data_IF_139785259378
#
_entry.id   IF_139785259378
#
_cell.length_a   1.000
_cell.length_b   1.000
_cell.length_c   1.000
_cell.angle_alpha   90.00
_cell.angle_beta   90.00
_cell.angle_gamma   90.00
#
_symmetry.space_group_name_H-M   'P 1'
#
loop_
_entity.id
_entity.type
_entity.pdbx_description
1 polymer ?
#
# COMPACT_ATOMS: atom_id res chain seq x y z
N UNK A 1 11.30 -21.65 0.74
CA UNK A 1 10.95 -21.37 1.59
C UNK A 1 11.62 -19.79 2.21
N UNK A 2 13.05 -19.34 1.22
CA UNK A 2 13.47 -18.67 1.36
C UNK A 2 13.44 -17.34 0.24
N UNK A 3 12.60 -17.77 -0.79
CA UNK A 3 12.18 -16.90 -2.16
C UNK A 3 11.13 -15.87 -1.83
N UNK A 4 10.07 -16.08 -0.73
CA UNK A 4 9.37 -15.39 -0.68
C UNK A 4 9.35 -14.36 0.25
N UNK A 5 10.67 -14.52 1.36
CA UNK A 5 11.20 -13.76 2.17
C UNK A 5 12.41 -12.50 1.50
N UNK A 6 12.85 -13.35 0.35
CA UNK A 6 13.68 -12.44 0.06
C UNK A 6 13.21 -11.57 -1.10
N UNK A 7 12.02 -11.84 -1.91
CA UNK A 7 11.11 -10.57 -2.49
C UNK A 7 10.41 -9.54 -1.27
N UNK A 8 9.70 -9.55 -0.49
CA UNK A 8 9.55 -9.41 0.59
C UNK A 8 10.56 -8.10 1.29
N UNK A 9 11.52 -8.62 1.83
CA UNK A 9 12.68 -7.83 1.98
C UNK A 9 13.26 -6.61 0.90
N UNK A 10 12.93 -7.27 -0.27
CA UNK A 10 13.23 -5.92 -1.26
C UNK A 10 12.22 -4.84 -1.22
N UNK A 11 10.86 -5.00 -1.26
CA UNK A 11 10.05 -4.42 -1.44
C UNK A 11 10.26 -3.40 0.37
N UNK A 12 10.45 -3.99 1.80
CA UNK A 12 10.95 -3.30 2.64
C UNK A 12 11.74 -2.33 2.23
N UNK A 13 13.19 -2.99 2.02
CA UNK A 13 13.98 -2.48 1.95
C UNK A 13 14.29 -0.78 0.84
N UNK A 14 13.68 -1.00 -0.80
CA UNK A 14 12.98 -0.44 -0.85
C UNK A 14 12.26 0.66 -0.51
N UNK A 15 11.16 0.46 0.13
CA UNK A 15 10.53 1.65 1.08
C UNK A 15 10.78 2.31 1.92
N UNK A 16 11.78 2.04 2.21
CA UNK A 16 12.71 2.48 3.49
C UNK A 16 13.43 3.40 2.61
N UNK A 17 14.52 2.67 2.13
CA UNK A 17 15.14 3.86 1.19
C UNK A 17 14.81 4.94 0.43
N UNK A 18 13.68 4.67 0.13
CA UNK A 18 13.24 5.75 -1.29
C UNK A 18 12.41 6.69 -0.08
N UNK A 19 11.98 5.94 1.36
CA UNK A 19 11.85 7.27 2.24
C UNK A 19 12.37 8.18 2.35
N UNK A 20 13.50 7.61 2.63
CA UNK A 20 14.82 8.59 2.98
C UNK A 20 15.29 9.32 1.62
N UNK A 21 15.37 9.10 0.67
CA UNK A 21 15.53 9.67 -1.08
C UNK A 21 14.64 10.67 -0.69
N UNK A 22 13.18 10.52 -0.61
CA UNK A 22 12.31 11.66 -0.91
C UNK A 22 12.23 12.69 0.27
N UNK A 23 12.67 12.51 1.43
CA UNK A 23 12.81 13.29 2.42
C UNK A 23 14.29 14.07 2.05
N UNK A 24 14.86 13.51 1.02
CA UNK A 24 16.28 14.49 1.13
C UNK A 24 16.18 15.54 -0.32
N UNK A 25 15.28 14.56 -1.36
CA UNK A 25 14.79 15.42 -2.58
C UNK A 25 13.98 16.80 -2.08
N UNK A 26 12.73 15.98 -1.64
CA UNK A 26 12.15 17.60 -0.62
C UNK A 26 12.22 18.38 0.02
N UNK A 27 13.77 18.24 0.59
CA UNK A 27 14.55 19.46 0.58
C UNK A 27 15.71 19.97 0.01
N UNK A 28 16.33 19.77 -0.74
CA UNK A 28 16.73 20.30 -1.91
C UNK A 28 16.30 20.75 -3.13
N UNK A 29 15.06 20.04 -3.63
CA UNK A 29 14.62 20.39 -4.58
C UNK A 29 12.97 21.33 -4.78
N UNK A 30 12.44 21.18 -3.56
CA UNK A 30 11.46 22.45 -3.38
C UNK A 30 11.81 23.37 -2.13
N UNK A 31 11.33 24.70 -2.71
CA UNK A 31 11.39 26.13 -1.80
C UNK A 31 10.61 25.68 -0.31
N UNK A 32 10.99 25.98 0.87
CA UNK A 32 10.28 26.11 1.85
C UNK A 32 8.33 26.34 1.87
N UNK A 33 8.10 27.07 1.12
CA UNK A 33 6.45 27.22 0.99
C UNK A 33 6.77 27.90 -0.54
N UNK A 34 5.55 27.54 -1.68
CA UNK A 34 4.89 27.32 -2.41
C UNK A 34 3.41 27.54 -2.29
N UNK A 35 3.00 28.04 -3.66
CA UNK A 35 1.46 27.54 -3.74
C UNK A 35 0.95 26.69 -4.67
N UNK A 36 0.03 25.69 -4.47
CA UNK A 36 -0.62 24.51 -5.39
C UNK A 36 -1.81 25.34 -5.80
N UNK A 37 -2.64 24.94 -7.26
CA UNK A 37 -4.11 25.11 -7.63
C UNK A 37 -4.86 24.06 -6.97
N UNK A 38 -5.93 25.13 -6.17
CA UNK A 38 -6.93 24.37 -5.62
C UNK A 38 -8.06 24.81 -5.61
N UNK A 39 -8.86 24.51 -7.03
CA UNK A 39 -10.52 24.38 -7.71
C UNK A 39 -10.67 26.25 -7.50
N UNK A 40 -9.32 26.97 -8.34
CA UNK A 40 -9.29 28.34 -8.55
C UNK A 40 -8.86 28.94 -7.54
N UNK A 41 -8.25 28.53 -6.68
CA UNK A 41 -7.57 29.33 -5.20
C UNK A 41 -5.92 29.06 -5.37
N UNK A 42 -5.02 29.49 -5.20
CA UNK A 42 -4.04 29.11 -4.81
C UNK A 42 -3.54 28.62 -2.98
N UNK A 43 -3.35 27.24 -3.15
CA UNK A 43 -2.97 26.85 -1.59
C UNK A 43 -1.67 27.15 -1.35
N UNK A 44 -1.34 27.86 -0.14
CA UNK A 44 -0.05 27.91 0.28
C UNK A 44 0.15 26.23 1.10
N UNK A 45 1.35 25.77 0.22
CA UNK A 45 1.49 24.56 0.61
C UNK A 45 2.97 24.45 0.92
N UNK A 46 3.61 23.78 2.21
CA UNK A 46 4.96 23.43 2.45
C UNK A 46 5.66 22.32 2.08
N UNK A 47 7.37 22.50 1.95
CA UNK A 47 7.69 21.12 1.44
C UNK A 47 7.36 19.84 2.31
N UNK A 48 7.52 20.14 3.42
CA UNK A 48 7.31 18.59 4.09
C UNK A 48 5.97 18.02 3.98
N UNK A 49 4.86 19.15 3.89
CA UNK A 49 3.41 18.55 4.09
C UNK A 49 3.36 17.70 1.98
N UNK A 50 4.23 18.11 1.21
CA UNK A 50 4.24 17.19 -0.15
C UNK A 50 5.37 16.13 0.10
N UNK A 51 6.25 16.45 1.24
CA UNK A 51 6.59 14.95 1.41
C UNK A 51 6.14 13.85 2.23
N UNK A 52 5.11 14.14 2.66
CA UNK A 52 3.92 13.37 3.35
C UNK A 52 2.75 12.69 2.31
N UNK A 53 2.60 13.87 1.17
CA UNK A 53 1.78 13.07 0.43
C UNK A 53 2.40 12.06 -0.16
N UNK A 54 3.92 12.07 -0.77
CA UNK A 54 4.60 10.90 -1.47
C UNK A 54 4.42 9.91 -0.85
N UNK A 55 4.96 10.64 0.73
CA UNK A 55 5.41 9.33 1.59
C UNK A 55 4.10 8.48 1.74
N UNK A 56 2.68 8.67 2.25
CA UNK A 56 1.92 8.32 2.59
C UNK A 56 1.37 7.28 1.08
N UNK A 57 1.74 7.64 0.12
CA UNK A 57 0.92 6.55 -1.02
C UNK A 57 2.27 5.81 -1.53
N UNK A 58 3.68 5.79 -0.75
CA UNK A 58 4.43 4.78 -0.68
C UNK A 58 4.15 3.61 0.22
N UNK A 59 4.03 4.23 1.52
CA UNK A 59 3.61 3.09 2.83
C UNK A 59 2.54 2.57 2.36
N UNK A 60 1.17 3.54 1.71
CA UNK A 60 0.08 2.83 1.78
C UNK A 60 0.45 1.88 0.38
N UNK A 61 1.15 1.77 -0.63
CA UNK A 61 1.93 0.15 -1.26
C UNK A 61 2.72 -0.79 -0.57
N UNK A 62 3.46 -0.45 0.58
CA UNK A 62 3.98 -1.04 0.88
C UNK A 62 2.82 -1.80 2.01
N UNK A 63 1.91 -1.51 2.01
CA UNK A 63 0.55 -2.45 3.14
C UNK A 63 0.03 -3.22 2.21
N UNK A 64 -0.65 -2.45 0.85
CA UNK A 64 -1.04 -3.35 -0.11
C UNK A 64 -0.25 -4.83 -0.51
N UNK A 65 0.83 -5.02 -0.64
CA UNK A 65 2.02 -5.47 -1.10
C UNK A 65 1.70 -6.77 0.43
N UNK A 66 2.03 -6.36 1.38
CA UNK A 66 1.68 -7.49 2.25
C UNK A 66 0.72 -7.86 2.66
N UNK A 67 -0.60 -7.42 2.21
CA UNK A 67 -1.91 -7.78 2.64
C UNK A 67 -2.20 -8.52 1.16
N UNK A 68 -1.84 -8.43 0.06
CA UNK A 68 -1.81 -9.43 -1.23
C UNK A 68 -0.84 -10.65 -1.01
N UNK A 69 0.34 -10.17 -0.12
CA UNK A 69 0.89 -11.51 0.40
C UNK A 69 0.40 -12.72 1.05
N UNK A 70 -0.29 -12.24 2.08
CA UNK A 70 -1.10 -12.86 3.32
C UNK A 70 -2.39 -13.63 2.48
N UNK A 71 -2.89 -13.02 1.57
CA UNK A 71 -4.01 -13.48 0.95
C UNK A 71 -3.64 -14.09 0.26
N UNK A 72 -2.60 -14.32 -0.88
CA UNK A 72 -2.09 -15.08 -1.95
C UNK A 72 -1.14 -16.40 -1.97
N UNK A 73 -0.20 -15.62 -1.05
CA UNK A 73 0.61 -17.06 -0.59
C UNK A 73 0.46 -18.41 0.28
N UNK A 74 0.70 -19.51 -0.25
CA UNK A 74 0.13 -20.83 0.00
C UNK A 74 0.84 -21.14 1.94
N UNK A 75 1.85 -20.17 2.14
CA UNK A 75 2.75 -20.08 3.63
C UNK A 75 1.27 -20.12 4.69
N UNK A 76 0.25 -19.28 4.00
CA UNK A 76 -0.64 -18.29 5.22
C UNK A 76 -2.18 -19.38 5.36
N UNK A 77 -2.70 -19.09 6.74
CA UNK A 77 -3.69 -19.88 6.64
C UNK A 77 -4.54 -19.60 5.23
N UNK A 78 -5.04 -18.45 4.90
CA UNK A 78 -6.36 -17.92 3.97
C UNK A 78 -6.43 -18.46 2.44
N UNK A 79 -4.79 -19.69 2.06
CA UNK A 79 -4.54 -20.15 0.62
C UNK A 79 -4.78 -21.44 1.47
N UNK A 80 -4.13 -21.66 2.56
CA UNK A 80 -4.39 -23.19 2.76
C UNK A 80 -5.83 -23.73 3.08
N UNK A 81 -6.39 -23.06 3.68
CA UNK A 81 -7.98 -22.90 4.26
C UNK A 81 -8.55 -23.35 2.63
N UNK A 82 -8.26 -22.41 1.47
CA UNK A 82 -8.98 -23.08 0.48
C UNK A 82 -8.47 -24.26 0.03
N UNK A 83 -6.89 -24.23 0.06
CA UNK A 83 -6.54 -25.60 0.01
C UNK A 83 -7.07 -26.97 0.17
N UNK A 84 -7.78 -26.50 2.01
CA UNK A 84 -8.18 -27.64 2.23
C UNK A 84 -9.62 -27.97 2.00
N UNK A 85 -10.34 -26.91 1.59
CA UNK A 85 -11.75 -26.80 1.28
C UNK A 85 -11.89 -27.61 -0.08
N UNK A 86 -10.89 -28.22 -0.64
CA UNK A 86 -10.91 -29.04 -1.61
C UNK A 86 -10.88 -30.27 -1.39
N UNK A 87 -11.41 -30.73 -0.33
CA UNK A 87 -11.47 -32.01 -0.10
C UNK A 87 -12.88 -32.07 0.61
N UNK A 88 -13.66 -31.76 0.28
CA UNK A 88 -15.40 -31.27 -0.12
C UNK A 88 -15.59 -31.05 -1.18
N UNK A 89 -14.97 -30.94 -2.37
CA UNK A 89 -15.09 -30.92 -3.95
C UNK A 89 -14.88 -29.69 -4.58
N UNK A 90 -14.52 -29.59 -5.88
CA UNK A 90 -14.51 -28.33 -6.14
C UNK A 90 -15.30 -26.92 -6.00
N UNK A 91 -16.74 -27.47 -5.42
CA UNK A 91 -17.93 -26.19 -5.76
C UNK A 91 -17.64 -25.42 -4.33
N UNK A 92 -17.05 -26.25 -3.46
CA UNK A 92 -16.48 -25.79 -2.22
C UNK A 92 -15.21 -24.49 -2.39
N UNK A 93 -14.30 -25.24 -3.36
CA UNK A 93 -12.73 -24.67 -3.03
C UNK A 93 -13.18 -22.94 -4.21
N UNK A 94 -14.22 -22.65 -5.01
CA UNK A 94 -14.99 -22.01 -6.02
C UNK A 94 -15.24 -21.08 -4.93
N UNK A 95 -16.31 -21.47 -3.74
CA UNK A 95 -16.84 -20.27 -2.62
C UNK A 95 -15.93 -20.27 -1.78
N UNK A 96 -14.95 -20.88 -1.57
CA UNK A 96 -13.55 -20.33 -0.47
C UNK A 96 -13.16 -19.54 -0.99
N UNK A 97 -12.82 -19.39 -2.52
CA UNK A 97 -11.75 -18.75 -3.03
C UNK A 97 -12.32 -17.16 -3.22
N UNK A 98 -13.75 -17.57 -3.94
CA UNK A 98 -14.27 -15.92 -3.93
C UNK A 98 -14.53 -15.26 -2.97
N UNK A 99 -14.96 -15.94 -1.88
CA UNK A 99 -15.01 -15.62 -0.41
C UNK A 99 -13.72 -15.12 0.14
N UNK A 100 -12.55 -15.44 -0.27
CA UNK A 100 -11.43 -15.03 0.01
C UNK A 100 -11.00 -13.83 -0.66
N UNK A 101 -11.42 -13.53 -1.97
CA UNK A 101 -11.06 -12.21 -2.73
C UNK A 101 -11.80 -11.25 -1.86
N UNK A 102 -13.16 -11.10 -2.20
CA UNK A 102 -13.83 -10.40 -1.04
C UNK A 102 -13.72 -9.78 0.32
N UNK A 103 -13.01 -11.11 0.60
CA UNK A 103 -11.93 -10.52 2.57
C UNK A 103 -10.95 -9.30 2.05
N UNK A 104 -10.15 -9.98 1.29
CA UNK A 104 -9.03 -9.10 0.79
C UNK A 104 -8.70 -8.31 0.47
N UNK A 105 -9.98 -7.24 -0.08
CA UNK A 105 -9.91 -5.80 -0.74
C UNK A 105 -10.26 -4.80 0.65
N UNK A 106 -10.20 -5.42 1.86
CA UNK A 106 -10.86 -4.42 2.92
C UNK A 106 -9.77 -3.77 3.45
N UNK A 107 -8.27 -3.85 3.56
CA UNK A 107 -7.33 -3.36 3.79
C UNK A 107 -6.71 -1.88 2.70
N UNK A 108 -6.64 -2.95 1.97
CA UNK A 108 -6.05 -2.36 0.30
C UNK A 108 -6.91 -0.99 0.20
N UNK A 109 -8.41 -1.02 0.64
CA UNK A 109 -9.35 0.51 0.16
C UNK A 109 -8.97 1.26 1.33
N UNK A 110 -8.63 0.56 2.38
CA UNK A 110 -8.41 1.47 3.88
C UNK A 110 -7.33 2.25 3.22
N UNK A 111 -6.63 1.73 2.86
CA UNK A 111 -4.71 2.07 2.69
C UNK A 111 -5.17 3.16 1.35
N UNK A 112 -5.43 3.03 0.71
CA UNK A 112 -6.29 3.96 -0.54
C UNK A 112 -6.76 5.23 0.20
N UNK A 113 -7.67 5.12 1.07
CA UNK A 113 -8.73 5.69 1.49
C UNK A 113 -8.24 6.79 2.26
N UNK A 114 -7.34 6.30 3.14
CA UNK A 114 -6.14 7.03 4.17
C UNK A 114 -5.05 8.06 3.35
N UNK A 115 -4.70 7.14 2.34
CA UNK A 115 -3.71 7.98 0.87
C UNK A 115 -4.35 9.22 0.29
N UNK A 116 -5.43 9.03 -0.05
CA UNK A 116 -6.52 10.28 -0.69
C UNK A 116 -6.59 10.89 0.57
N UNK A 117 -7.06 10.71 2.06
CA UNK A 117 -7.36 12.13 2.75
C UNK A 117 -6.10 12.72 3.20
N UNK A 118 -5.17 12.11 3.23
CA UNK A 118 -3.65 12.93 3.61
C UNK A 118 -3.36 13.37 2.40
N UNK A 119 -3.46 12.84 1.49
CA UNK A 119 -2.55 13.64 0.37
C UNK A 119 -3.20 15.19 0.54
N UNK A 120 -4.85 14.74 -0.25
CA UNK A 120 -5.96 15.81 -0.24
C UNK A 120 -5.89 17.28 0.37
N UNK A 121 -5.52 16.50 1.50
CA UNK A 121 -5.44 17.73 2.48
C UNK A 121 -4.29 18.60 2.62
N UNK A 122 -3.83 17.69 2.17
CA UNK A 122 -1.86 18.77 2.05
C UNK A 122 -2.14 19.64 1.44
N UNK A 123 -2.11 18.50 0.08
CA UNK A 123 -1.97 19.15 -1.44
C UNK A 123 -2.68 18.76 -2.45
#
# INVERSE_FOLDING_TARGET
KEIEPALKKQLVISTVLMTVGIAIVSWIALPSTFTIFNFGEQKVVKNWQLFLCVSVGLWAGLIIGFVTEYYTSNAYSPVQDVADSCRTGAATNVIFGLALGYKSVIIPIFAIAISIFVSFSFA
#
